data_IF_379365703730
#
_entry.id   IF_379365703730
#
_cell.length_a   1.000
_cell.length_b   1.000
_cell.length_c   1.000
_cell.angle_alpha   90.00
_cell.angle_beta   90.00
_cell.angle_gamma   90.00
#
_symmetry.space_group_name_H-M   'P 1'
#
loop_
_entity.id
_entity.type
_entity.pdbx_description
1 polymer ?
#
# COMPACT_ATOMS: atom_id res chain seq x y z
N UNK A 1 -22.22 -9.86 -10.36
CA UNK A 1 -21.57 -10.10 -9.17
C UNK A 1 -19.58 -10.36 -9.53
N UNK A 2 -19.53 -11.35 -10.53
CA UNK A 2 -18.39 -11.79 -10.76
C UNK A 2 -17.30 -10.92 -11.28
N UNK A 3 -17.59 -9.66 -12.68
CA UNK A 3 -17.18 -8.67 -12.55
C UNK A 3 -16.41 -7.51 -11.53
N UNK A 4 -17.42 -7.45 -10.65
CA UNK A 4 -16.91 -6.41 -9.95
C UNK A 4 -15.55 -6.84 -9.00
N UNK A 5 -15.86 -8.41 -8.29
CA UNK A 5 -15.01 -9.40 -7.69
C UNK A 5 -13.54 -9.45 -8.39
N UNK A 6 -13.77 -10.04 -9.29
CA UNK A 6 -12.58 -9.54 -10.32
C UNK A 6 -11.74 -8.03 -10.53
N UNK A 7 -12.29 -7.17 -10.71
CA UNK A 7 -11.79 -5.64 -10.47
C UNK A 7 -11.02 -5.60 -9.14
N UNK A 8 -11.60 -5.87 -8.34
CA UNK A 8 -11.32 -5.92 -7.14
C UNK A 8 -9.98 -6.05 -6.72
N UNK A 9 -10.12 -7.50 -7.16
CA UNK A 9 -8.90 -8.87 -7.16
C UNK A 9 -7.51 -8.26 -7.98
N UNK A 10 -7.73 -8.11 -9.19
CA UNK A 10 -6.72 -7.38 -9.76
C UNK A 10 -6.33 -5.89 -9.54
N UNK A 11 -7.39 -4.69 -8.60
CA UNK A 11 -6.72 -3.46 -8.02
C UNK A 11 -6.05 -4.09 -7.04
N UNK A 12 -6.26 -4.98 -6.37
CA UNK A 12 -5.50 -5.85 -4.92
C UNK A 12 -3.75 -6.57 -5.35
N UNK A 13 -4.01 -7.04 -6.17
CA UNK A 13 -2.91 -7.66 -6.97
C UNK A 13 -2.07 -6.88 -7.38
N UNK A 14 -2.22 -5.85 -7.82
CA UNK A 14 -1.56 -4.92 -8.73
C UNK A 14 -0.77 -4.16 -7.06
N UNK A 15 -1.14 -3.55 -6.57
CA UNK A 15 -0.55 -3.28 -5.40
C UNK A 15 0.17 -4.15 -4.53
N UNK A 16 -0.29 -5.29 -4.48
CA UNK A 16 0.99 -6.50 -3.75
C UNK A 16 1.95 -6.56 -4.33
N UNK A 17 1.66 -6.89 -5.94
CA UNK A 17 2.92 -6.97 -6.41
C UNK A 17 3.66 -5.82 -6.41
N UNK A 18 3.44 -4.75 -6.89
CA UNK A 18 4.57 -3.20 -6.78
C UNK A 18 4.71 -3.18 -5.41
N UNK A 19 3.85 -3.26 -4.00
CA UNK A 19 4.34 -3.19 -2.89
C UNK A 19 5.15 -4.47 -2.72
N UNK A 20 5.01 -5.11 -2.74
CA UNK A 20 5.77 -6.72 -2.44
C UNK A 20 7.08 -6.46 -3.45
N UNK A 21 7.04 -6.48 -4.53
CA UNK A 21 8.12 -5.93 -5.73
C UNK A 21 9.53 -5.35 -5.33
N UNK A 22 8.66 -4.49 -4.52
CA UNK A 22 9.87 -2.74 -3.52
C UNK A 22 10.21 -3.79 -2.69
N UNK A 23 9.25 -4.22 -1.57
CA UNK A 23 9.73 -4.91 -0.49
C UNK A 23 10.98 -5.64 -0.66
N UNK A 24 10.37 -6.83 -1.69
CA UNK A 24 11.68 -7.78 -2.03
C UNK A 24 12.85 -7.37 -2.19
N UNK A 25 13.04 -6.57 -3.22
CA UNK A 25 14.30 -5.60 -3.96
C UNK A 25 15.13 -5.08 -2.86
N UNK A 26 14.13 -4.45 -2.07
CA UNK A 26 14.90 -3.93 -1.04
C UNK A 26 15.58 -4.91 0.17
N UNK A 27 14.98 -6.19 0.47
CA UNK A 27 15.56 -7.30 0.86
C UNK A 27 16.58 -7.90 0.37
N UNK A 28 16.50 -8.04 -0.99
CA UNK A 28 17.78 -8.80 -2.10
C UNK A 28 19.04 -7.61 -1.48
N UNK A 29 18.91 -6.17 -1.81
CA UNK A 29 19.77 -5.44 -1.78
C UNK A 29 20.86 -5.11 -0.45
N UNK A 30 19.85 -4.97 0.45
CA UNK A 30 20.09 -5.45 2.54
C UNK A 30 20.85 -6.53 2.40
N UNK A 31 21.16 -7.64 1.55
CA UNK A 31 21.78 -8.85 1.93
C UNK A 31 23.34 -8.49 1.81
N UNK A 32 23.55 -7.52 0.84
CA UNK A 32 25.03 -7.15 0.23
C UNK A 32 25.07 -5.96 1.01
N UNK A 33 25.18 -5.14 1.85
CA UNK A 33 25.18 -3.92 2.30
C UNK A 33 26.20 -4.51 4.06
N UNK A 34 26.70 -3.68 3.80
CA UNK A 34 27.87 -3.69 5.89
C UNK A 34 26.64 -2.80 6.73
N UNK A 35 26.68 -3.73 8.02
CA UNK A 35 25.38 -3.96 8.98
C UNK A 35 24.86 -2.47 9.27
N UNK A 36 26.10 -1.55 9.06
CA UNK A 36 26.01 0.04 9.33
C UNK A 36 25.07 0.52 8.30
N UNK A 37 25.09 0.52 7.08
CA UNK A 37 24.39 0.63 6.29
C UNK A 37 22.89 0.41 6.24
N UNK A 38 22.82 -1.17 6.43
CA UNK A 38 21.64 -1.95 6.58
C UNK A 38 20.94 -1.23 7.48
N UNK A 39 21.26 -0.87 8.97
CA UNK A 39 20.32 -0.28 10.33
C UNK A 39 19.56 0.94 9.60
N UNK A 40 20.55 2.30 9.16
CA UNK A 40 19.81 3.32 8.56
C UNK A 40 19.13 3.14 7.57
N UNK A 41 19.26 2.23 6.42
CA UNK A 41 18.40 2.03 5.07
C UNK A 41 16.68 1.28 6.03
N UNK A 42 17.20 0.20 7.09
CA UNK A 42 16.05 -0.44 7.35
C UNK A 42 15.00 0.38 7.93
N UNK A 43 15.76 1.66 8.79
CA UNK A 43 14.87 2.58 8.74
C UNK A 43 14.34 3.64 8.10
N UNK A 44 14.32 3.90 7.15
CA UNK A 44 14.30 4.55 6.05
C UNK A 44 13.29 3.95 5.31
N UNK A 45 13.36 2.29 5.10
CA UNK A 45 12.89 1.76 4.29
C UNK A 45 11.38 1.44 4.95
N UNK A 46 11.36 0.91 6.85
CA UNK A 46 10.55 0.82 7.48
C UNK A 46 9.82 2.07 7.48
N UNK A 47 9.90 3.33 8.00
CA UNK A 47 9.06 4.66 8.45
C UNK A 47 9.26 5.50 6.67
N UNK A 48 9.30 6.22 5.74
CA UNK A 48 9.29 6.48 5.09
C UNK A 48 8.91 5.90 3.68
N UNK A 49 10.09 5.10 2.87
CA UNK A 49 9.25 4.46 1.89
C UNK A 49 8.23 3.61 1.87
N UNK A 50 7.67 2.34 2.38
CA UNK A 50 6.80 1.86 2.86
C UNK A 50 5.51 2.50 2.73
N UNK A 51 5.35 3.64 3.80
CA UNK A 51 4.40 4.10 4.12
C UNK A 51 4.22 5.63 2.98
N UNK A 52 4.91 5.81 2.51
CA UNK A 52 4.47 6.54 1.39
C UNK A 52 4.42 6.44 0.30
N UNK A 53 5.04 5.41 0.05
CA UNK A 53 4.69 4.38 -1.68
C UNK A 53 3.24 3.87 -1.84
N UNK A 54 2.51 3.16 -0.24
CA UNK A 54 1.89 2.60 0.30
C UNK A 54 0.67 3.04 0.27
N UNK A 55 0.89 4.27 0.84
CA UNK A 55 -0.05 5.47 1.03
C UNK A 55 -0.52 5.50 -0.56
N UNK A 56 0.51 6.32 -1.64
CA UNK A 56 0.22 6.30 -2.64
C UNK A 56 -1.02 5.30 -3.55
N UNK A 57 -0.42 4.14 -3.55
CA UNK A 57 -0.81 2.82 -4.19
C UNK A 57 -2.56 2.70 -3.48
N UNK A 58 -2.64 3.23 -2.23
CA UNK A 58 -3.89 2.87 -1.45
C UNK A 58 -4.84 4.20 -2.60
N UNK A 59 -4.29 4.75 -2.28
CA UNK A 59 -5.06 6.31 -3.06
C UNK A 59 -5.45 5.89 -4.24
N UNK A 60 -4.45 5.68 -4.95
CA UNK A 60 -4.69 4.89 -6.87
C UNK A 60 -5.74 4.34 -6.86
N UNK A 61 -5.31 3.55 -5.76
CA UNK A 61 -6.46 1.80 -6.20
C UNK A 61 -7.61 2.39 -5.61
N UNK A 62 -8.05 3.14 -5.00
CA UNK A 62 -9.54 3.36 -4.34
C UNK A 62 -9.96 4.63 -5.41
N UNK A 63 -9.06 5.83 -6.25
CA UNK A 63 -9.85 6.41 -7.16
C UNK A 63 -10.04 5.44 -8.31
N UNK A 64 -9.08 4.22 -8.54
CA UNK A 64 -9.60 2.85 -10.01
C UNK A 64 -10.78 2.49 -9.32
N UNK A 65 -11.38 3.04 -8.34
CA UNK A 65 -12.72 2.03 -7.89
C UNK A 65 -12.55 0.86 -6.70
N UNK A 66 -11.30 0.56 -6.28
CA UNK A 66 -11.37 -0.74 -4.75
C UNK A 66 -11.92 -0.22 -4.02
N UNK A 67 -12.50 -0.90 -3.59
CA UNK A 67 -13.18 -0.75 -1.85
C UNK A 67 -12.00 -0.31 -0.99
N UNK A 68 -12.14 0.42 -0.47
CA UNK A 68 -11.98 1.49 1.01
C UNK A 68 -10.98 0.16 1.78
N UNK A 69 -12.00 -0.57 2.19
CA UNK A 69 -11.67 -1.63 2.97
C UNK A 69 -10.86 -2.54 2.88
N UNK A 70 -10.61 -3.49 1.24
CA UNK A 70 -9.53 -3.87 0.84
C UNK A 70 -8.53 -3.39 0.94
N UNK A 71 -8.54 -2.01 0.10
CA UNK A 71 -7.11 -1.44 -0.04
C UNK A 71 -6.84 -0.52 1.14
N UNK A 72 -6.75 -0.58 2.27
CA UNK A 72 -6.36 -0.09 3.68
C UNK A 72 -5.63 -1.45 3.92
N UNK A 73 -5.79 -2.83 3.26
CA UNK A 73 -4.68 -4.35 4.18
C UNK A 73 -3.86 -4.44 3.23
N UNK A 74 -3.52 -3.96 2.12
CA UNK A 74 -2.82 -4.31 1.05
C UNK A 74 -1.45 -3.54 1.79
N UNK A 75 -1.39 -2.64 2.42
CA UNK A 75 -0.03 -1.20 3.31
C UNK A 75 0.32 -2.33 4.21
N UNK A 76 -0.35 -2.76 5.29
CA UNK A 76 -0.25 -3.83 6.49
C UNK A 76 0.91 -5.14 6.18
N UNK A 77 -0.20 -5.63 5.31
CA UNK A 77 -0.36 -7.38 5.29
C UNK A 77 1.24 -7.73 4.03
N UNK A 78 1.14 -6.45 3.02
CA UNK A 78 1.94 -7.12 1.93
C UNK A 78 3.79 -6.90 2.46
N UNK A 79 3.84 -6.05 3.63
CA UNK A 79 5.36 -6.01 3.70
C UNK A 79 5.50 -6.76 4.26
N UNK A 80 4.77 -7.11 5.69
CA UNK A 80 4.82 -8.04 6.61
C UNK A 80 4.96 -9.47 6.15
N UNK A 81 4.19 -9.77 5.00
CA UNK A 81 4.28 -11.18 4.43
C UNK A 81 5.35 -11.14 4.14
N UNK A 82 5.68 -10.21 2.73
CA UNK A 82 7.27 -10.48 2.09
C UNK A 82 8.74 -10.07 2.91
N UNK A 83 8.58 -9.71 4.12
CA UNK A 83 9.76 -9.96 5.48
C UNK A 83 9.32 -10.92 5.95
N UNK A 84 8.25 -11.59 6.13
CA UNK A 84 8.54 -12.90 6.61
C UNK A 84 8.72 -14.13 5.90
N UNK A 85 8.07 -13.76 4.64
CA UNK A 85 8.58 -15.06 3.36
C UNK A 85 10.27 -14.65 3.26
N UNK A 86 11.02 -13.81 3.15
CA UNK A 86 11.90 -13.59 2.52
C UNK A 86 13.32 -13.64 3.81
N UNK A 87 12.84 -13.28 5.24
CA UNK A 87 14.12 -13.25 5.84
C UNK A 87 13.64 -14.11 6.73
N UNK A 88 12.41 -14.59 6.66
CA UNK A 88 11.96 -15.28 8.14
C UNK A 88 11.37 -14.81 9.82
N UNK A 89 11.36 -13.59 9.64
CA UNK A 89 11.65 -12.53 10.92
C UNK A 89 10.15 -12.06 10.52
N UNK A 90 9.48 -12.00 11.91
CA UNK A 90 8.22 -11.22 12.18
C UNK A 90 8.62 -9.33 11.93
N UNK A 91 8.02 -8.73 11.14
CA UNK A 91 7.66 -7.71 10.83
C UNK A 91 8.15 -6.49 12.47
N UNK A 92 8.18 -5.34 12.98
CA UNK A 92 8.11 -4.79 14.16
C UNK A 92 6.53 -4.32 13.73
N UNK A 93 5.99 -5.24 15.05
CA UNK A 93 4.25 -4.35 15.40
C UNK A 93 4.26 -2.74 15.38
N UNK A 94 5.20 -2.37 15.85
CA UNK A 94 5.02 -0.61 15.74
C UNK A 94 4.83 -0.05 14.32
N UNK A 95 6.32 -0.92 13.32
CA UNK A 95 5.50 -0.51 12.04
C UNK A 95 4.34 -0.94 10.98
N UNK A 96 4.24 -1.90 11.45
CA UNK A 96 2.82 -2.89 10.94
C UNK A 96 1.55 -1.83 11.23
N UNK A 97 1.46 -1.39 13.05
CA UNK A 97 0.44 -0.50 13.11
C UNK A 97 0.64 0.89 12.23
N UNK A 98 1.55 1.67 11.81
CA UNK A 98 1.69 2.78 11.38
C UNK A 98 1.37 2.18 10.13
N UNK A 99 1.45 1.59 8.93
CA UNK A 99 1.07 1.07 8.24
C UNK A 99 -0.50 1.13 7.95
N UNK A 100 -0.81 0.32 8.78
CA UNK A 100 -2.47 -0.01 9.07
C UNK A 100 -2.86 1.31 9.29
N UNK A 101 -2.39 2.68 10.04
CA UNK A 101 -2.67 3.78 10.07
C UNK A 101 -2.54 4.58 8.74
N UNK A 102 -2.43 4.74 8.29
CA UNK A 102 -1.50 5.12 7.05
C UNK A 102 -2.74 4.42 6.20
N UNK A 103 -2.87 3.42 5.71
CA UNK A 103 -3.83 2.67 5.00
C UNK A 103 -4.69 3.29 4.94
N UNK A 104 -5.44 3.44 6.34
CA UNK A 104 -6.67 3.84 6.63
C UNK A 104 -7.00 5.08 6.27
N UNK A 105 -5.79 6.21 6.69
CA UNK A 105 -6.14 7.59 6.18
C UNK A 105 -5.85 7.60 4.67
N UNK A 106 -5.39 7.21 4.03
CA UNK A 106 -5.13 7.16 2.84
C UNK A 106 -6.14 6.70 1.79
N UNK A 107 -7.13 5.09 2.20
CA UNK A 107 -8.12 4.95 1.48
C UNK A 107 -9.45 5.95 1.73
N UNK A 108 -9.24 6.53 2.96
CA UNK A 108 -10.31 7.19 3.70
C UNK A 108 -10.09 8.68 2.41
N UNK A 109 -8.98 9.48 2.11
CA UNK A 109 -8.65 9.83 1.63
C UNK A 109 -8.79 9.91 0.04
N UNK A 110 -9.01 8.87 -0.48
CA UNK A 110 -8.93 8.13 -1.96
C UNK A 110 -10.29 8.27 -2.01
N UNK A 111 -11.47 7.53 -1.32
CA UNK A 111 -12.65 7.51 -1.30
C UNK A 111 -13.27 9.12 -1.71
N UNK A 112 -12.98 9.99 -0.55
CA UNK A 112 -12.99 11.74 -0.68
C UNK A 112 -12.84 12.16 -1.69
N UNK A 113 -11.60 12.34 -2.27
CA UNK A 113 -11.46 12.76 -4.23
C UNK A 113 -11.96 12.06 -4.81
N UNK A 114 -12.10 10.42 -4.79
CA UNK A 114 -13.47 10.04 -5.49
C UNK A 114 -14.73 10.17 -5.61
N UNK A 115 -15.54 10.82 -4.72
CA UNK A 115 -16.83 11.44 -3.98
C UNK A 115 -16.91 12.65 -4.89
N UNK A 116 -15.43 13.35 -4.94
CA UNK A 116 -15.68 14.77 -5.24
C UNK A 116 -15.75 14.89 -6.87
N UNK A 117 -14.68 14.15 -7.17
CA UNK A 117 -15.12 14.27 -9.13
C UNK A 117 -16.24 13.22 -9.43
N UNK A 118 -16.99 12.60 -8.51
CA UNK A 118 -18.31 12.20 -9.03
C UNK A 118 -19.42 13.22 -8.85
N UNK A 119 -19.32 13.95 -8.21
CA UNK A 119 -20.08 15.10 -8.13
C UNK A 119 -20.11 16.27 -8.93
N UNK A 120 -18.55 16.88 -9.11
CA UNK A 120 -17.95 17.42 -10.03
C UNK A 120 -18.81 17.08 -11.39
N UNK A 121 -18.89 16.05 -11.80
CA UNK A 121 -19.10 15.36 -13.21
C UNK A 121 -20.63 15.34 -13.25
N UNK A 122 -21.32 15.14 -12.22
CA UNK A 122 -22.81 15.33 -12.26
C UNK A 122 -23.42 16.80 -12.78
N UNK A 123 -22.77 17.61 -12.08
CA UNK A 123 -22.54 19.29 -12.14
C UNK A 123 -22.59 19.36 -13.64
N UNK A 124 -21.38 19.15 -13.75
CA UNK A 124 -21.39 19.82 -15.18
C UNK A 124 -21.94 18.60 -16.20
N UNK A 125 -22.93 17.59 -16.15
CA UNK A 125 -23.78 17.17 -17.00
C UNK A 125 -25.32 18.18 -17.02
N UNK A 126 -25.32 18.63 -16.02
CA UNK A 126 -26.85 19.16 -15.73
C UNK A 126 -26.91 20.74 -16.21
N UNK A 127 -25.87 21.25 -16.53
CA UNK A 127 -25.36 22.40 -17.67
C UNK A 127 -25.98 22.28 -19.25
#
# INVERSE_FOLDING_TARGET
>A
MKGYFVRQLKLFAWQAVVLGGVSAAYLAVAAFMPAEVLAVMYGAYLWAICPVLGGWLTVRAVLKGMQPYLALWALPLVPAAVQLLVTGTPMDMAAVLAYALVGLICSATGDELRRRRERGSNDQRRR
#
